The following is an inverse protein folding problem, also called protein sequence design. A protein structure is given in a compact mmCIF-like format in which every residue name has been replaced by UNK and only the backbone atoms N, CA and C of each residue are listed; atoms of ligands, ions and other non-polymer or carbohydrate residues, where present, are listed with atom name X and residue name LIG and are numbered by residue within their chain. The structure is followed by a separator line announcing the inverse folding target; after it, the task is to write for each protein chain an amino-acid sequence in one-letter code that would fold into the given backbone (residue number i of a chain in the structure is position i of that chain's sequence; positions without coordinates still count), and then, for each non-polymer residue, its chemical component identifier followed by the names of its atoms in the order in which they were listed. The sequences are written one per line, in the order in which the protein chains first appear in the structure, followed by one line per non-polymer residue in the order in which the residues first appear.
data_IF_898287848083
#
_entry.id   IF_898287848083
#
_cell.length_a   1.000
_cell.length_b   1.000
_cell.length_c   1.000
_cell.angle_alpha   90.00
_cell.angle_beta   90.00
_cell.angle_gamma   90.00
#
_symmetry.space_group_name_H-M   'P 1'
#
loop_
_entity.id
_entity.type
_entity.pdbx_description
1 polymer ?
#
# COMPACT_ATOMS: atom_id res chain seq x y z
N UNK A 1 -8.66 -44.29 7.43
CA UNK A 1 -9.60 -43.16 6.33
C UNK A 1 -9.69 -42.23 6.89
N UNK A 2 -9.04 -40.26 6.82
CA UNK A 2 -9.11 -39.86 7.01
C UNK A 2 -9.20 -38.58 5.62
N UNK A 3 -10.12 -38.16 5.00
CA UNK A 3 -10.07 -37.64 3.73
C UNK A 3 -10.12 -35.96 3.76
N UNK A 4 -9.59 -35.38 3.15
CA UNK A 4 -8.65 -34.12 2.83
C UNK A 4 -10.18 -33.01 3.62
N UNK A 5 -10.05 -31.80 4.43
CA UNK A 5 -10.64 -31.03 3.93
C UNK A 5 -9.18 -29.62 4.59
N UNK A 6 -8.28 -29.79 3.12
CA UNK A 6 -8.11 -28.37 2.47
C UNK A 6 -8.65 -27.88 1.87
N UNK A 7 -9.17 -26.97 2.62
CA UNK A 7 -9.91 -26.22 1.69
C UNK A 7 -9.62 -25.14 1.20
N UNK A 8 -8.96 -25.95 -0.43
CA UNK A 8 -8.61 -25.21 -1.80
C UNK A 8 -9.66 -23.83 -1.46
N UNK A 9 -8.87 -22.56 -1.34
CA UNK A 9 -9.00 -21.41 -1.76
C UNK A 9 -9.16 -21.19 -2.98
N UNK A 10 -10.53 -22.17 -3.48
CA UNK A 10 -10.72 -21.89 -5.21
C UNK A 10 -10.34 -20.32 -5.43
N UNK A 11 -9.88 -19.84 -6.52
CA UNK A 11 -9.22 -18.50 -6.79
C UNK A 11 -11.19 -17.77 -7.49
N UNK A 12 -11.86 -18.06 -7.03
CA UNK A 12 -13.16 -17.60 -7.62
C UNK A 12 -13.37 -16.39 -6.90
N UNK A 13 -13.01 -15.30 -7.62
CA UNK A 13 -13.98 -14.10 -7.45
C UNK A 13 -13.76 -13.58 -6.43
N UNK A 14 -13.04 -13.50 -5.47
CA UNK A 14 -12.70 -12.42 -4.46
C UNK A 14 -12.74 -11.14 -5.25
N UNK A 15 -14.33 -10.77 -5.14
CA UNK A 15 -14.60 -9.29 -5.47
C UNK A 15 -14.48 -8.37 -4.18
N UNK A 16 -13.60 -7.28 -4.41
CA UNK A 16 -13.80 -6.82 -3.30
C UNK A 16 -14.76 -5.28 -3.80
N UNK A 17 -15.15 -4.89 -2.84
CA UNK A 17 -16.35 -3.85 -2.50
C UNK A 17 -15.59 -2.52 -3.01
N UNK A 18 -16.02 -2.04 -3.86
CA UNK A 18 -15.66 -0.40 -5.06
C UNK A 18 -15.16 0.36 -3.31
N UNK A 19 -15.97 0.71 -2.70
CA UNK A 19 -16.14 1.24 -1.48
C UNK A 19 -14.52 0.96 -0.62
N UNK A 20 -14.33 -0.55 -0.29
CA UNK A 20 -13.44 -0.64 0.30
C UNK A 20 -11.71 -0.30 -0.10
N UNK A 21 -12.33 -0.72 -1.84
CA UNK A 21 -10.75 0.19 -2.46
C UNK A 21 -10.72 1.51 -2.53
N UNK A 22 -11.80 2.45 -2.90
CA UNK A 22 -12.06 3.61 -2.75
C UNK A 22 -10.95 4.25 -1.30
N UNK A 23 -11.70 3.82 0.08
CA UNK A 23 -11.63 3.90 1.22
C UNK A 23 -9.64 3.87 1.18
N UNK A 24 -9.30 2.55 1.30
CA UNK A 24 -7.92 2.02 0.88
C UNK A 24 -7.19 2.79 0.56
N UNK A 25 -7.60 3.16 -0.88
CA UNK A 25 -7.02 4.55 -1.88
C UNK A 25 -6.81 5.66 -1.34
N UNK A 26 -8.11 6.17 -0.12
CA UNK A 26 -7.94 7.49 0.48
C UNK A 26 -7.15 7.23 1.51
N UNK A 27 -6.84 6.38 2.36
CA UNK A 27 -6.02 6.47 3.28
C UNK A 27 -4.92 6.69 3.22
N UNK A 28 -4.28 5.35 1.53
CA UNK A 28 -3.26 5.32 1.53
C UNK A 28 -2.46 6.46 0.73
N UNK A 29 -3.11 7.47 0.25
CA UNK A 29 -2.89 8.77 -0.23
C UNK A 29 -2.33 9.56 0.67
N UNK A 30 -3.24 9.75 1.88
CA UNK A 30 -3.09 10.43 2.79
C UNK A 30 -1.94 10.21 3.44
N UNK A 31 -1.94 8.62 3.89
CA UNK A 31 -0.42 8.62 4.59
C UNK A 31 1.11 8.68 3.79
N UNK A 32 0.68 8.44 2.07
CA UNK A 32 2.01 9.23 1.80
C UNK A 32 2.11 10.68 2.01
N UNK A 33 0.75 11.56 1.70
CA UNK A 33 1.41 12.90 1.79
C UNK A 33 1.87 12.99 3.09
N UNK A 34 1.88 12.59 4.52
CA UNK A 34 2.39 12.92 5.68
C UNK A 34 3.81 12.30 5.75
N UNK A 35 4.03 11.27 5.08
CA UNK A 35 5.20 11.02 4.81
C UNK A 35 6.16 12.35 3.87
N UNK A 36 5.45 12.22 2.79
CA UNK A 36 6.31 13.14 1.84
C UNK A 36 6.77 14.68 2.89
N UNK A 37 5.57 15.21 3.47
CA UNK A 37 5.82 16.26 4.53
C UNK A 37 6.89 15.75 5.30
N UNK A 38 7.06 15.11 5.82
CA UNK A 38 8.21 14.57 6.80
C UNK A 38 9.73 14.92 6.23
N UNK A 39 9.38 14.25 4.85
CA UNK A 39 10.62 14.27 4.57
C UNK A 39 11.03 15.20 4.08
N UNK A 40 10.44 16.40 3.00
CA UNK A 40 10.73 17.52 3.21
C UNK A 40 11.02 18.51 4.20
N UNK A 41 10.34 18.10 5.30
CA UNK A 41 11.14 18.88 6.55
C UNK A 41 12.35 18.18 7.20
N UNK A 42 12.49 16.76 6.87
CA UNK A 42 13.97 16.21 7.19
C UNK A 42 14.75 17.22 5.84
N UNK A 43 14.74 17.35 4.82
CA UNK A 43 15.76 17.63 4.12
C UNK A 43 15.75 19.14 3.79
N UNK A 44 15.33 19.85 4.74
CA UNK A 44 15.60 21.71 5.55
C UNK A 44 16.82 21.39 6.46
N UNK A 45 16.67 20.45 7.30
CA UNK A 45 17.16 19.69 8.19
C UNK A 45 18.85 19.80 8.34
N UNK A 46 19.13 19.49 7.40
CA UNK A 46 20.38 18.88 7.22
C UNK A 46 21.20 18.02 7.51
N UNK A 47 22.15 16.86 6.87
CA UNK A 47 22.64 16.04 6.83
C UNK A 47 23.86 15.27 7.87
N UNK A 48 23.94 16.46 8.39
CA UNK A 48 25.09 16.58 9.49
C UNK A 48 24.60 15.40 10.65
N UNK A 49 23.50 14.99 11.04
CA UNK A 49 22.48 14.02 12.27
C UNK A 49 22.56 12.73 11.69
N UNK A 50 23.22 11.86 12.12
CA UNK A 50 22.80 10.42 12.12
C UNK A 50 21.36 9.68 11.96
N UNK A 51 20.69 10.84 13.09
CA UNK A 51 19.60 10.08 13.13
C UNK A 51 18.40 10.86 12.00
N UNK A 52 18.95 11.98 11.45
CA UNK A 52 18.17 12.34 10.66
C UNK A 52 18.56 11.78 9.18
N UNK A 53 19.24 11.04 9.12
CA UNK A 53 19.55 10.43 7.86
C UNK A 53 18.96 8.91 7.94
N UNK A 54 19.02 8.48 9.46
CA UNK A 54 18.19 6.93 9.24
C UNK A 54 17.07 7.37 9.02
N UNK A 55 16.18 8.31 9.73
CA UNK A 55 14.94 9.14 9.30
C UNK A 55 14.46 8.82 8.30
N UNK A 56 15.36 9.76 7.51
CA UNK A 56 15.13 9.84 6.09
C UNK A 56 14.90 8.56 5.44
N UNK A 57 16.04 7.75 5.99
CA UNK A 57 15.80 6.57 5.05
C UNK A 57 14.33 4.91 5.30
N UNK A 58 13.84 5.46 6.53
CA UNK A 58 12.87 5.16 7.34
C UNK A 58 12.03 5.08 6.53
N UNK A 59 11.84 6.89 6.72
CA UNK A 59 10.13 7.50 5.60
C UNK A 59 10.64 6.82 4.31
N UNK A 60 11.58 7.27 2.95
CA UNK A 60 10.92 6.66 1.99
C UNK A 60 11.31 4.99 1.54
N UNK A 61 11.56 3.70 2.77
CA UNK A 61 11.38 2.60 2.86
C UNK A 61 9.78 2.68 2.65
N UNK A 62 9.35 3.02 4.20
CA UNK A 62 7.92 3.06 4.54
C UNK A 62 7.21 4.67 3.30
N UNK A 63 7.37 5.03 2.29
CA UNK A 63 6.76 5.82 1.25
C UNK A 63 6.84 4.69 0.05
N UNK A 64 7.84 4.13 -0.17
CA UNK A 64 7.90 3.23 -0.92
C UNK A 64 7.22 1.67 -1.35
N UNK A 65 7.03 1.25 -0.16
CA UNK A 65 5.54 0.10 0.46
C UNK A 65 4.46 1.14 0.32
N UNK A 66 3.83 1.96 0.69
CA UNK A 66 2.42 2.81 0.54
C UNK A 66 2.33 2.89 -0.89
N UNK A 67 3.30 3.12 -1.47
CA UNK A 67 3.12 3.19 -3.47
C UNK A 67 2.77 2.34 -3.78
N UNK A 68 3.97 1.18 -3.70
CA UNK A 68 3.48 -0.63 -4.24
C UNK A 68 2.22 -1.27 -3.62
N UNK A 69 1.99 -0.75 -2.16
CA UNK A 69 0.20 -0.68 -2.08
C UNK A 69 -0.55 -0.23 -2.62
N UNK A 70 -0.38 0.78 -3.36
CA UNK A 70 -1.36 1.55 -4.24
C UNK A 70 -1.70 1.29 -5.42
N UNK A 71 -0.25 0.80 -5.72
CA UNK A 71 0.18 0.10 -7.11
C UNK A 71 -0.78 -1.21 -7.76
N UNK A 72 -0.55 -2.11 -6.14
CA UNK A 72 -1.06 -3.21 -6.30
C UNK A 72 -2.54 -2.97 -6.32
N UNK A 73 -3.46 -2.29 -5.36
CA UNK A 73 -4.44 -1.93 -5.37
C UNK A 73 -5.38 -1.42 -6.34
N UNK A 74 -4.85 -0.46 -7.23
CA UNK A 74 -5.10 -0.16 -8.87
C UNK A 74 -5.44 -1.53 -9.79
N UNK A 75 -4.09 -2.58 -9.52
CA UNK A 75 -3.81 -3.17 -10.89
C UNK A 75 -5.23 -4.50 -10.11
N UNK A 76 -5.70 -4.83 -9.03
CA UNK A 76 -6.71 -5.47 -8.50
C UNK A 76 -8.11 -4.60 -9.21
N UNK A 77 -8.65 -3.42 -8.48
CA UNK A 77 -9.43 -2.42 -9.00
C UNK A 77 -9.60 -2.72 -10.70
N UNK A 78 -8.38 -2.43 -11.51
CA UNK A 78 -8.71 -3.18 -13.15
C UNK A 78 -8.86 -4.21 -13.16
N UNK A 79 -8.41 -5.35 -12.76
CA UNK A 79 -9.22 -6.63 -12.67
C UNK A 79 -10.19 -6.67 -12.78
N UNK A 80 -11.05 -6.31 -11.75
CA UNK A 80 -12.26 -6.58 -11.12
C UNK A 80 -13.38 -6.12 -11.94
N UNK A 81 -13.06 -4.33 -12.58
CA UNK A 81 -13.69 -4.25 -13.65
C UNK A 81 -13.52 -4.88 -15.02
N UNK A 82 -12.86 -5.87 -15.22
CA UNK A 82 -12.69 -6.24 -16.25
C UNK A 82 -13.52 -7.52 -16.63
N UNK A 83 -14.29 -8.09 -15.21
CA UNK A 83 -14.55 -9.28 -14.12
C UNK A 83 -15.93 -9.25 -14.39
N UNK A 84 -16.25 -8.07 -14.01
CA UNK A 84 -17.89 -8.34 -13.65
C UNK A 84 -18.34 -7.25 -15.60
N UNK A 85 -17.73 -7.43 -16.41
CA UNK A 85 -18.38 -6.84 -17.80
C UNK A 85 -19.19 -7.77 -18.35
#
# INVERSE_FOLDING_TARGET
MTEDKRKTIDSTDITIDQKLIDEGTAQLNSEIQVLENWLAELDTTGDDDAEVAAARKSYHDMLSSRREMLSALAKQAKLQAVVTK
#
